data_IF_397363120374
#
_entry.id   IF_397363120374
#
_cell.length_a   1.000
_cell.length_b   1.000
_cell.length_c   1.000
_cell.angle_alpha   90.00
_cell.angle_beta   90.00
_cell.angle_gamma   90.00
#
_symmetry.space_group_name_H-M   'P 1'
#
loop_
_entity.id
_entity.type
_entity.pdbx_description
1 polymer ?
#
# COMPACT_ATOMS: atom_id res chain seq x y z
N UNK A 1 6.11 8.01 -0.88
CA UNK A 1 5.35 6.24 -1.19
C UNK A 1 5.91 4.89 -0.92
N UNK A 2 6.78 5.13 -0.06
CA UNK A 2 7.65 3.91 0.38
C UNK A 2 6.89 3.28 1.34
N UNK A 3 6.58 3.77 2.51
CA UNK A 3 6.03 3.42 3.59
C UNK A 3 4.40 2.36 3.01
N UNK A 4 3.74 2.95 1.87
CA UNK A 4 2.60 2.65 1.68
C UNK A 4 2.56 1.72 0.69
N UNK A 5 3.83 1.45 -0.49
CA UNK A 5 4.63 0.29 -0.94
C UNK A 5 4.63 -0.67 0.17
N UNK A 6 5.25 -1.10 1.33
CA UNK A 6 5.90 -1.84 2.00
C UNK A 6 4.49 -2.33 2.47
N UNK A 7 3.80 -1.51 3.10
CA UNK A 7 2.23 -2.35 3.30
C UNK A 7 1.73 -2.74 2.48
N UNK A 8 1.88 -2.50 1.88
CA UNK A 8 1.06 -3.04 0.18
C UNK A 8 1.81 -4.58 -0.24
N UNK A 9 3.17 -4.44 -0.06
CA UNK A 9 3.48 -5.52 -0.36
C UNK A 9 3.50 -6.76 1.15
N UNK A 10 3.59 -6.17 1.89
CA UNK A 10 3.23 -7.11 3.43
C UNK A 10 1.48 -8.01 2.84
N UNK A 11 0.43 -6.94 2.67
CA UNK A 11 -0.78 -7.47 2.13
C UNK A 11 -0.74 -8.00 0.85
N UNK A 12 -0.33 -8.05 0.13
CA UNK A 12 -0.59 -9.12 -0.55
C UNK A 12 0.84 -10.68 -0.70
N UNK A 13 1.92 -10.20 -0.05
CA UNK A 13 2.39 -11.44 0.19
C UNK A 13 1.96 -12.18 0.89
N UNK A 14 1.01 -12.22 1.86
CA UNK A 14 0.14 -13.14 3.15
C UNK A 14 -0.91 -13.09 2.26
N UNK A 15 -1.21 -12.93 1.69
CA UNK A 15 -2.83 -12.88 0.61
C UNK A 15 -3.98 -12.27 1.15
N UNK A 16 -3.90 -11.10 2.21
CA UNK A 16 -4.65 -10.75 2.63
C UNK A 16 -5.66 -9.47 2.27
N UNK A 17 -5.40 -9.97 0.91
CA UNK A 17 -5.91 -8.63 -0.40
C UNK A 17 -7.40 -9.54 -0.30
N UNK A 18 -8.56 -8.14 -0.79
CA UNK A 18 -10.07 -8.25 -0.33
C UNK A 18 -10.38 -8.96 -2.21
N UNK A 19 -9.74 -9.96 -2.81
CA UNK A 19 -9.82 -10.38 -4.02
C UNK A 19 -11.10 -10.47 -5.02
N UNK A 20 -12.47 -11.04 -4.18
CA UNK A 20 -13.64 -10.56 -4.50
C UNK A 20 -14.13 -9.21 -4.41
N UNK A 21 -13.19 -8.20 -3.97
CA UNK A 21 -13.61 -6.88 -4.29
C UNK A 21 -13.19 -6.51 -5.40
N UNK A 22 -11.97 -6.25 -5.81
CA UNK A 22 -11.10 -6.37 -6.37
C UNK A 22 -11.35 -7.18 -7.84
N UNK A 23 -11.70 -8.00 -7.94
CA UNK A 23 -12.31 -8.61 -9.67
C UNK A 23 -13.57 -7.99 -9.71
N UNK A 24 -14.32 -7.25 -8.60
CA UNK A 24 -15.34 -7.26 -9.24
C UNK A 24 -15.92 -5.67 -9.55
N UNK A 25 -14.53 -5.01 -9.24
CA UNK A 25 -14.50 -3.36 -9.11
C UNK A 25 -13.47 -2.78 -9.65
N UNK A 26 -12.19 -3.69 -10.13
CA UNK A 26 -11.02 -3.44 -10.45
C UNK A 26 -11.06 -3.66 -12.17
N UNK A 27 -10.17 -3.17 -12.41
CA UNK A 27 -9.24 -3.55 -13.87
C UNK A 27 -8.07 -5.04 -14.15
N UNK A 28 -8.39 -5.76 -14.37
CA UNK A 28 -7.72 -6.79 -14.32
C UNK A 28 -6.57 -6.92 -14.50
N UNK A 29 -5.90 -6.47 -15.66
CA UNK A 29 -4.62 -6.25 -16.16
C UNK A 29 -4.10 -5.65 -15.49
N UNK A 30 -4.86 -3.98 -15.13
CA UNK A 30 -3.82 -3.10 -14.82
C UNK A 30 -3.53 -3.54 -12.76
N UNK A 31 -4.54 -4.69 -12.15
CA UNK A 31 -4.08 -4.74 -10.80
C UNK A 31 -3.35 -5.85 -11.03
N UNK A 32 -3.16 -6.75 -12.05
CA UNK A 32 -1.55 -7.96 -12.63
C UNK A 32 -0.70 -6.98 -12.68
N UNK A 33 -0.53 -6.02 -13.15
CA UNK A 33 0.94 -5.45 -13.48
C UNK A 33 1.17 -4.61 -11.82
N UNK A 34 0.39 -4.02 -11.21
CA UNK A 34 0.35 -3.45 -9.63
C UNK A 34 1.20 -4.29 -8.96
N UNK A 35 0.28 -5.31 -8.85
CA UNK A 35 0.60 -6.70 -7.93
C UNK A 35 1.67 -6.96 -8.54
N UNK A 36 2.46 -7.11 -9.24
CA UNK A 36 3.59 -7.58 -9.96
C UNK A 36 4.54 -6.39 -9.02
N UNK A 37 4.54 -5.48 -9.68
CA UNK A 37 5.06 -4.07 -9.20
C UNK A 37 5.54 -3.78 -7.46
N UNK A 38 4.35 -4.13 -6.74
CA UNK A 38 4.12 -4.47 -5.29
C UNK A 38 5.16 -5.43 -4.91
N UNK A 39 5.48 -6.58 -5.25
CA UNK A 39 5.81 -7.86 -4.93
C UNK A 39 6.98 -7.70 -5.06
N UNK A 40 7.47 -6.78 -5.77
CA UNK A 40 9.07 -6.22 -6.29
C UNK A 40 10.06 -6.41 -4.89
N UNK A 41 10.83 -7.11 -4.28
CA UNK A 41 11.86 -7.34 -3.66
C UNK A 41 12.45 -5.52 -2.78
N UNK A 42 12.25 -4.77 -3.90
CA UNK A 42 12.55 -3.50 -3.41
C UNK A 42 11.36 -2.67 -2.46
N UNK A 43 10.51 -3.03 -2.80
CA UNK A 43 9.15 -2.72 -1.92
C UNK A 43 9.10 -3.80 -0.82
N UNK A 44 10.09 -4.37 -0.26
CA UNK A 44 9.93 -5.34 0.79
C UNK A 44 10.20 -4.28 1.86
N UNK A 45 9.28 -4.94 3.41
CA UNK A 45 9.53 -3.86 4.47
C UNK A 45 11.02 -3.86 4.66
N UNK A 46 11.83 -5.10 4.38
CA UNK A 46 13.09 -5.06 5.09
C UNK A 46 13.82 -4.27 4.35
N UNK A 47 13.74 -3.73 2.53
CA UNK A 47 14.25 -3.37 1.66
C UNK A 47 13.96 -1.96 2.14
N UNK A 48 12.69 -1.23 2.61
CA UNK A 48 11.90 -0.17 3.14
C UNK A 48 12.41 0.64 4.46
N UNK A 49 12.65 -0.38 5.23
CA UNK A 49 13.26 -0.36 6.34
C UNK A 49 14.57 1.02 6.82
N UNK A 50 15.55 0.86 5.65
CA UNK A 50 16.80 2.14 5.05
C UNK A 50 16.06 3.08 4.70
N UNK A 51 15.39 3.32 4.30
CA UNK A 51 14.15 4.07 3.47
C UNK A 51 14.05 5.06 4.53
N UNK A 52 12.49 4.48 5.40
CA UNK A 52 11.57 4.97 5.71
C UNK A 52 12.17 5.14 7.15
N UNK A 53 13.65 4.52 8.09
CA UNK A 53 13.76 4.55 9.16
C UNK A 53 12.38 3.84 10.27
N UNK A 54 11.61 2.97 9.63
CA UNK A 54 10.42 2.12 10.24
C UNK A 54 10.87 0.57 10.17
N UNK A 55 11.24 0.05 11.29
CA UNK A 55 11.48 -1.57 11.54
C UNK A 55 10.67 -2.11 10.93
N UNK A 56 10.85 -3.29 9.95
CA UNK A 56 9.85 -3.64 9.15
C UNK A 56 8.89 -5.17 9.60
N UNK A 57 8.99 -5.28 11.15
CA UNK A 57 8.28 -5.59 11.95
C UNK A 57 7.13 -4.76 12.43
N UNK A 58 7.59 -3.34 12.65
CA UNK A 58 6.28 -2.65 12.64
C UNK A 58 5.67 -2.43 11.42
N UNK A 59 6.21 -2.83 10.23
CA UNK A 59 5.52 -2.31 9.24
C UNK A 59 4.48 -3.32 8.89
N UNK A 60 4.83 -4.78 8.95
CA UNK A 60 4.04 -6.20 8.80
C UNK A 60 3.18 -6.13 9.93
N UNK A 61 3.31 -5.35 11.32
CA UNK A 61 2.18 -5.16 12.57
C UNK A 61 1.14 -4.25 11.74
N UNK A 62 1.54 -3.35 11.12
CA UNK A 62 0.51 -2.34 10.83
C UNK A 62 -0.56 -3.20 9.68
N UNK A 63 0.52 -3.34 8.67
CA UNK A 63 -0.42 -4.07 7.55
C UNK A 63 -1.35 -5.53 7.56
N UNK A 64 -0.98 -6.21 8.53
CA UNK A 64 -1.76 -7.15 9.57
C UNK A 64 -3.08 -6.24 9.96
N UNK A 65 -2.90 -5.28 11.03
CA UNK A 65 -4.09 -4.67 11.30
C UNK A 65 -4.72 -3.89 10.76
N UNK A 66 -4.05 -2.97 9.47
CA UNK A 66 -5.07 -2.74 8.62
C UNK A 66 -5.69 -4.03 7.94
N UNK A 67 -5.44 -4.68 7.15
CA UNK A 67 -6.10 -5.99 6.11
C UNK A 67 -7.14 -6.52 7.34
N UNK A 68 -7.16 -6.77 8.33
CA UNK A 68 -7.84 -7.33 9.37
C UNK A 68 -8.85 -6.22 9.73
N UNK A 69 -8.84 -5.27 9.64
CA UNK A 69 -10.12 -3.98 10.06
C UNK A 69 -11.10 -4.39 9.13
N UNK A 70 -12.26 -4.66 10.14
CA UNK A 70 -13.48 -5.19 9.01
C UNK A 70 -13.93 -3.82 8.22
N UNK A 71 -13.64 -2.83 9.17
CA UNK A 71 -14.22 -1.05 8.09
C UNK A 71 -12.73 -0.15 8.07
N UNK A 72 -11.65 -0.55 7.55
CA UNK A 72 -10.21 0.29 7.78
C UNK A 72 -11.29 2.05 7.12
N UNK A 73 -10.93 2.64 8.25
CA UNK A 73 -11.46 4.06 8.07
C UNK A 73 -10.18 4.71 7.35
N UNK A 74 -10.41 5.58 6.21
CA UNK A 74 -9.65 6.04 5.52
C UNK A 74 -9.15 7.13 6.21
N UNK A 75 -8.29 7.54 7.71
CA UNK A 75 -7.97 8.70 7.78
C UNK A 75 -6.40 9.10 7.59
N UNK A 76 -6.23 9.47 5.65
CA UNK A 76 -5.63 10.25 5.10
C UNK A 76 -5.65 11.95 5.75
N UNK A 77 -4.70 12.07 7.18
CA UNK A 77 -4.49 13.60 7.42
C UNK A 77 -3.55 14.16 6.59
N UNK A 78 -3.66 15.55 6.53
CA UNK A 78 -3.78 16.24 5.07
C UNK A 78 -1.85 16.25 4.56
N UNK A 79 -1.02 15.68 5.02
CA UNK A 79 0.42 15.52 5.13
C UNK A 79 0.88 14.70 4.00
N UNK A 80 0.51 14.34 3.10
CA UNK A 80 0.37 13.47 2.08
C UNK A 80 0.48 13.71 0.64
N UNK A 81 0.00 15.54 0.69
CA UNK A 81 0.17 16.83 -0.57
C UNK A 81 1.51 17.47 -0.52
N UNK A 82 2.45 17.62 0.50
CA UNK A 82 3.21 18.29 0.78
C UNK A 82 4.69 17.92 0.99
N UNK A 83 4.58 16.17 -0.11
CA UNK A 83 5.82 15.41 -0.37
C UNK A 83 5.89 15.63 -2.11
N UNK A 84 7.28 15.53 -2.52
CA UNK A 84 7.66 15.94 -3.67
C UNK A 84 6.73 14.82 -4.75
N UNK A 85 6.47 14.01 -4.47
CA UNK A 85 5.33 12.41 -4.78
C UNK A 85 4.01 12.92 -5.16
N UNK A 86 3.28 14.17 -4.49
CA UNK A 86 1.84 14.60 -4.51
C UNK A 86 1.76 14.21 -5.73
N UNK A 87 0.97 13.58 -6.14
CA UNK A 87 0.05 13.74 -7.60
C UNK A 87 -0.02 15.61 -7.61
N UNK A 88 -0.06 15.52 -9.05
CA UNK A 88 -0.48 16.90 -9.84
C UNK A 88 -1.49 17.38 -9.07
N UNK A 89 -2.63 18.31 -8.77
CA UNK A 89 -3.69 18.90 -8.30
C UNK A 89 -4.27 19.30 -9.82
N UNK A 90 -4.69 18.03 -10.08
CA UNK A 90 -6.35 18.12 -11.02
C UNK A 90 -6.77 17.03 -10.57
N UNK A 91 -8.02 17.82 -10.14
CA UNK A 91 -9.76 17.05 -10.38
C UNK A 91 -10.45 17.99 -8.80
N UNK A 92 -10.98 18.62 -9.02
CA UNK A 92 -12.95 18.49 -9.42
C UNK A 92 -13.04 19.84 -9.62
N UNK A 93 -13.96 20.13 -11.08
CA UNK A 93 -14.69 21.03 -11.05
C UNK A 93 -16.27 19.66 -11.67
#
# INVERSE_FOLDING_TARGET
MAIINAIAHVVLSEGLEAKTYIDNRCEADAYEDWRSFILDEVNSPESMESVTGVPAEKIRGAARFFAKAPNGPNFLRPRVSEHSQGFPRWLWV
#
